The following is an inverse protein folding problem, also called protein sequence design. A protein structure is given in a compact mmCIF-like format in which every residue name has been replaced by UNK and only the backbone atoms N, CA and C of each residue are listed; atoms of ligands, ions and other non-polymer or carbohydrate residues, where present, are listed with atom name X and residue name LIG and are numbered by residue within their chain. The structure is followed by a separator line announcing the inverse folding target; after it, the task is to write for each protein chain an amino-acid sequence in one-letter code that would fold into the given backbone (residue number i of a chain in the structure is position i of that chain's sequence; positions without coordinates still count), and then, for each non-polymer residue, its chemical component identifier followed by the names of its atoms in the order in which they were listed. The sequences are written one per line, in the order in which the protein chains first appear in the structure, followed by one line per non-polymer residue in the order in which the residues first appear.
data_IF_883159766364
#
_entry.id   IF_883159766364
#
_cell.length_a   1.000
_cell.length_b   1.000
_cell.length_c   1.000
_cell.angle_alpha   90.00
_cell.angle_beta   90.00
_cell.angle_gamma   90.00
#
_symmetry.space_group_name_H-M   'P 1'
#
loop_
_entity.id
_entity.type
_entity.pdbx_description
1 polymer ?
#
# COMPACT_ATOMS: atom_id res chain seq x y z
N UNK A 1 -38.43 -1.86 -2.84
CA UNK A 1 -37.56 -2.26 -3.49
C UNK A 1 -36.95 -1.36 -4.42
N UNK A 2 -37.10 -0.35 -5.02
CA UNK A 2 -36.65 0.71 -5.70
C UNK A 2 -35.90 1.89 -4.51
N UNK A 3 -36.29 1.72 -3.51
CA UNK A 3 -35.48 2.99 -2.65
C UNK A 3 -34.14 2.30 -2.44
N UNK A 4 -34.24 0.95 -1.99
CA UNK A 4 -33.18 -0.65 -1.26
C UNK A 4 -32.09 -0.29 -2.58
N UNK A 5 -32.87 -0.60 -3.64
CA UNK A 5 -31.63 -0.20 -4.68
C UNK A 5 -31.11 1.10 -4.93
N UNK A 6 -31.42 2.08 -4.74
CA UNK A 6 -30.95 3.24 -5.27
C UNK A 6 -30.04 3.46 -3.54
N UNK A 7 -30.05 3.55 -3.06
CA UNK A 7 -29.35 3.44 -1.73
C UNK A 7 -28.17 2.19 -1.69
N UNK A 8 -29.16 1.32 -1.47
CA UNK A 8 -27.09 0.80 -2.12
C UNK A 8 -26.51 1.02 -3.36
N UNK A 9 -26.84 1.75 -4.62
CA UNK A 9 -25.78 2.67 -4.97
C UNK A 9 -25.17 3.64 -4.65
N UNK A 10 -25.67 4.66 -3.62
CA UNK A 10 -25.23 5.60 -3.25
C UNK A 10 -24.14 5.00 -2.52
N UNK A 11 -24.09 3.82 -1.31
CA UNK A 11 -23.36 3.53 -0.44
C UNK A 11 -22.36 2.43 -1.09
N UNK A 12 -22.09 2.26 -2.54
CA UNK A 12 -20.72 2.04 -2.92
C UNK A 12 -20.81 3.11 -3.64
N UNK A 13 -20.96 4.27 -4.48
CA UNK A 13 -20.25 5.28 -4.44
C UNK A 13 -19.33 5.86 -4.03
N UNK A 14 -20.17 5.99 -2.54
CA UNK A 14 -19.27 6.60 -1.47
C UNK A 14 -18.19 6.16 -0.91
N UNK A 15 -18.46 4.87 -0.79
CA UNK A 15 -17.35 3.75 -0.68
C UNK A 15 -15.99 4.10 -1.67
N UNK A 16 -16.39 3.92 -2.74
CA UNK A 16 -15.17 3.66 -4.09
C UNK A 16 -15.03 5.26 -4.15
N UNK A 17 -15.88 6.71 -3.14
CA UNK A 17 -14.79 7.50 -3.52
C UNK A 17 -14.05 7.83 -1.97
N UNK A 18 -13.93 6.74 -0.94
CA UNK A 18 -13.30 6.90 0.08
C UNK A 18 -12.22 6.53 -0.22
N UNK A 19 -12.27 6.08 -1.47
CA UNK A 19 -10.60 4.96 -1.23
C UNK A 19 -10.03 5.90 -2.75
N UNK A 20 -10.53 6.65 -3.23
CA UNK A 20 -9.87 7.65 -4.60
C UNK A 20 -9.51 8.99 -3.66
N UNK A 21 -8.84 9.20 -2.76
CA UNK A 21 -8.31 10.44 -2.16
C UNK A 21 -6.74 10.07 -2.16
N UNK A 22 -6.07 9.35 -2.89
CA UNK A 22 -4.27 9.11 -3.21
C UNK A 22 -3.81 8.91 -1.68
N UNK A 23 -4.50 8.74 -0.69
CA UNK A 23 -3.83 8.81 0.51
C UNK A 23 -3.15 7.57 0.74
N UNK A 24 -3.82 6.23 0.29
CA UNK A 24 -3.26 5.01 0.33
C UNK A 24 -2.21 4.43 -0.65
N UNK A 25 -2.09 5.57 -1.95
CA UNK A 25 -1.18 5.75 -3.05
C UNK A 25 0.22 6.10 -2.59
N UNK A 26 0.48 6.85 -1.83
CA UNK A 26 1.24 7.71 -1.48
C UNK A 26 1.71 6.96 0.04
N UNK A 27 0.97 6.35 0.93
CA UNK A 27 1.69 5.55 1.36
C UNK A 27 2.42 4.12 1.59
N UNK A 28 1.61 3.90 0.18
CA UNK A 28 2.36 2.61 0.03
C UNK A 28 3.69 2.76 -1.16
N UNK A 29 4.02 4.05 -2.00
CA UNK A 29 4.95 4.40 -2.44
C UNK A 29 6.24 4.61 -1.67
N UNK A 30 5.60 5.42 0.05
CA UNK A 30 6.10 5.41 0.98
C UNK A 30 7.14 3.99 1.57
N UNK A 31 5.99 3.28 1.89
CA UNK A 31 6.85 1.69 2.21
C UNK A 31 7.86 1.46 1.28
N UNK A 32 7.09 1.64 -0.17
CA UNK A 32 8.23 0.65 -1.39
C UNK A 32 9.98 1.45 -0.97
N UNK A 33 9.46 2.77 -0.98
CA UNK A 33 10.89 3.75 -0.77
C UNK A 33 11.56 3.51 0.28
N UNK A 34 10.88 3.08 1.30
CA UNK A 34 12.12 2.86 3.23
C UNK A 34 12.31 1.29 2.77
N UNK A 35 11.62 0.90 2.19
CA UNK A 35 11.95 -0.70 1.45
C UNK A 35 13.34 -0.74 0.55
N UNK A 36 13.36 -0.18 -0.03
CA UNK A 36 14.22 0.20 -1.23
C UNK A 36 15.59 0.61 -0.35
N UNK A 37 15.45 2.07 0.56
CA UNK A 37 16.14 2.67 1.02
C UNK A 37 17.21 1.37 2.06
N UNK A 38 16.32 0.83 2.66
CA UNK A 38 16.51 -0.15 3.75
C UNK A 38 17.72 -1.48 2.77
N UNK A 39 17.35 -1.56 1.16
CA UNK A 39 17.87 -2.55 0.62
C UNK A 39 19.16 -1.57 0.13
N UNK A 40 19.29 -0.78 -0.13
CA UNK A 40 20.06 -0.04 -1.31
C UNK A 40 21.21 0.57 0.13
N UNK A 41 21.01 0.93 1.69
CA UNK A 41 21.83 1.14 2.36
C UNK A 41 22.17 -0.45 3.41
N UNK A 42 21.61 -0.88 3.58
CA UNK A 42 21.79 -2.04 4.73
C UNK A 42 21.04 -1.73 5.94
N UNK A 43 20.45 -0.69 5.94
CA UNK A 43 19.99 0.02 7.41
C UNK A 43 18.55 -0.35 8.05
N UNK A 44 18.31 -1.40 8.49
CA UNK A 44 17.36 -2.39 8.77
C UNK A 44 16.23 -0.82 9.74
N UNK A 45 16.72 -0.07 10.21
CA UNK A 45 16.07 0.95 10.95
C UNK A 45 15.43 1.89 10.06
N UNK A 46 16.06 1.92 8.28
CA UNK A 46 15.59 2.78 7.57
C UNK A 46 14.31 2.00 7.02
N UNK A 47 14.07 0.62 6.87
CA UNK A 47 13.18 -0.30 6.33
C UNK A 47 12.14 -0.24 7.35
N UNK A 48 12.38 -0.16 8.71
CA UNK A 48 11.43 0.31 10.08
C UNK A 48 10.97 1.70 9.97
N UNK A 49 11.39 2.27 10.12
CA UNK A 49 11.12 3.99 10.11
C UNK A 49 10.42 4.92 8.78
N UNK A 50 10.89 4.46 7.51
CA UNK A 50 10.76 4.79 6.28
C UNK A 50 9.52 4.10 5.68
N UNK A 51 9.73 2.79 6.04
CA UNK A 51 9.06 1.52 5.52
C UNK A 51 7.77 1.05 6.43
N UNK A 52 7.79 1.11 7.35
CA UNK A 52 6.61 0.73 8.27
C UNK A 52 5.84 1.83 9.23
N UNK A 53 6.57 2.83 9.82
CA UNK A 53 5.88 4.39 10.01
C UNK A 53 4.67 4.80 9.47
N UNK A 54 4.96 4.89 8.56
CA UNK A 54 3.39 5.25 7.59
C UNK A 54 2.61 5.08 7.79
N UNK A 55 2.57 3.25 8.05
CA UNK A 55 1.15 2.87 8.47
C UNK A 55 0.50 3.12 9.35
N UNK A 56 1.17 3.40 10.66
CA UNK A 56 0.64 4.05 11.96
C UNK A 56 0.08 5.33 11.38
N UNK A 57 0.73 6.33 10.36
CA UNK A 57 -0.03 7.44 10.09
C UNK A 57 -0.97 7.40 9.59
N UNK A 58 -1.61 6.45 9.07
CA UNK A 58 -2.59 6.26 8.31
C UNK A 58 -4.04 6.52 8.42
N UNK A 59 -4.46 6.42 9.87
CA UNK A 59 -5.86 6.68 10.34
C UNK A 59 -5.81 8.13 10.65
N UNK A 60 -4.52 8.28 11.69
CA UNK A 60 -4.69 9.97 11.80
C UNK A 60 -4.70 10.95 10.83
N UNK A 61 -3.95 10.74 9.68
CA UNK A 61 -3.90 11.39 8.69
C UNK A 61 -4.98 11.40 7.62
N UNK A 62 -5.43 10.43 7.87
CA UNK A 62 -7.02 10.18 6.98
C UNK A 62 -8.24 10.97 8.46
N UNK A 63 -8.15 11.12 9.17
CA UNK A 63 -9.27 11.49 9.61
C UNK A 63 -9.05 13.00 10.39
N UNK A 64 -7.98 13.23 9.78
CA UNK A 64 -7.52 14.94 9.62
C UNK A 64 -7.85 15.53 8.39
N UNK A 65 -7.33 14.76 6.96
CA UNK A 65 -7.56 15.31 5.60
C UNK A 65 -8.86 14.99 5.43
N UNK A 66 -9.04 13.19 5.01
CA UNK A 66 -9.82 12.96 4.07
C UNK A 66 -11.18 12.65 4.99
N UNK A 67 -11.74 12.49 6.09
CA UNK A 67 -13.29 12.49 6.46
C UNK A 67 -13.79 14.01 6.67
N UNK A 68 -12.63 15.06 7.12
CA UNK A 68 -13.73 16.44 7.72
C UNK A 68 -14.47 17.03 6.04
N UNK A 69 -13.51 16.42 5.02
CA UNK A 69 -14.28 16.79 3.78
C UNK A 69 -15.02 15.79 2.99
N UNK A 70 -15.55 14.66 3.39
CA UNK A 70 -16.19 14.37 2.80
C UNK A 70 -17.87 13.84 3.69
N UNK A 71 -17.99 14.42 5.10
CA UNK A 71 -18.48 14.33 5.81
C UNK A 71 -19.27 13.13 6.31
N UNK A 72 -19.29 13.13 7.61
CA UNK A 72 -19.34 11.31 8.53
C UNK A 72 -20.54 10.58 7.59
N UNK A 73 -20.20 9.50 6.80
CA UNK A 73 -21.10 8.32 6.43
C UNK A 73 -20.84 7.26 6.96
N UNK A 74 -21.22 6.51 8.42
CA UNK A 74 -21.08 5.63 8.67
C UNK A 74 -21.04 4.48 7.14
N UNK A 75 -20.60 3.87 7.01
CA UNK A 75 -20.38 2.71 5.57
C UNK A 75 -20.61 1.21 6.66
N UNK A 76 -21.38 0.81 7.22
CA UNK A 76 -21.36 -0.49 7.37
C UNK A 76 -21.88 -1.80 6.10
N UNK A 77 -20.39 -2.19 6.09
CA UNK A 77 -20.98 -3.46 6.27
C UNK A 77 -19.55 -4.42 6.77
N UNK A 78 -19.88 -4.66 7.80
CA UNK A 78 -18.56 -5.07 8.88
C UNK A 78 -18.56 -6.65 8.74
N UNK A 79 -19.01 -7.70 7.98
CA UNK A 79 -18.97 -8.28 8.00
C UNK A 79 -17.64 -9.26 6.65
N UNK A 80 -17.82 -8.77 6.19
CA UNK A 80 -16.80 -8.94 4.42
C UNK A 80 -15.43 -8.41 5.01
N UNK A 81 -15.52 -6.80 5.69
CA UNK A 81 -14.44 -6.36 5.93
C UNK A 81 -13.51 -7.84 6.78
N UNK A 82 -14.29 -7.50 7.69
CA UNK A 82 -13.20 -8.82 8.87
C UNK A 82 -12.91 -10.17 7.93
N UNK A 83 -13.38 -10.60 6.86
CA UNK A 83 -13.42 -11.60 6.45
C UNK A 83 -11.61 -11.54 5.58
N UNK A 84 -12.21 -10.33 4.96
CA UNK A 84 -11.01 -10.02 3.98
C UNK A 84 -9.81 -9.81 4.88
N UNK A 85 -9.73 -9.22 6.22
CA UNK A 85 -8.65 -8.49 6.76
C UNK A 85 -8.09 -9.82 7.46
N UNK A 86 -8.60 -11.50 7.68
CA UNK A 86 -8.03 -12.33 8.29
C UNK A 86 -7.69 -13.30 7.07
N UNK A 87 -7.17 -12.88 6.02
CA UNK A 87 -6.75 -12.92 4.58
C UNK A 87 -5.53 -12.39 4.48
N UNK A 88 -5.70 -11.01 4.48
CA UNK A 88 -4.93 -9.89 3.97
C UNK A 88 -4.00 -10.00 4.92
N UNK A 89 -4.22 -9.48 6.12
CA UNK A 89 -3.24 -9.81 7.25
C UNK A 89 -1.86 -10.80 7.51
N UNK A 90 -2.40 -11.88 7.48
CA UNK A 90 -1.25 -13.15 7.38
C UNK A 90 -0.33 -13.17 6.13
N UNK A 91 -1.29 -12.85 4.64
CA UNK A 91 -0.81 -12.93 3.10
C UNK A 91 0.63 -11.98 3.89
N UNK A 92 0.13 -10.49 3.64
CA UNK A 92 0.78 -9.33 4.13
C UNK A 92 2.04 -9.93 5.24
N UNK A 93 1.68 -10.33 6.26
CA UNK A 93 3.00 -11.13 7.21
C UNK A 93 3.77 -11.84 6.48
N UNK A 94 3.14 -13.21 6.11
CA UNK A 94 3.85 -13.81 5.08
C UNK A 94 4.87 -13.17 4.02
N UNK A 95 4.46 -11.95 3.42
CA UNK A 95 5.16 -12.06 2.19
C UNK A 95 6.43 -10.65 3.11
N UNK A 96 6.29 -10.29 4.37
CA UNK A 96 7.08 -9.27 4.51
C UNK A 96 8.44 -10.60 5.74
N UNK A 97 7.87 -11.60 5.84
CA UNK A 97 8.52 -12.82 6.29
C UNK A 97 9.56 -13.09 5.16
N UNK A 98 8.72 -13.54 3.98
CA UNK A 98 9.80 -13.92 2.92
C UNK A 98 10.61 -12.60 2.23
N UNK A 99 10.48 -10.98 2.19
CA UNK A 99 11.09 -10.11 2.04
C UNK A 99 12.15 -10.13 3.30
N UNK A 100 11.95 -10.61 4.14
CA UNK A 100 12.81 -10.23 5.64
C UNK A 100 13.60 -11.28 5.37
N UNK A 101 13.40 -12.82 4.92
CA UNK A 101 14.35 -13.67 4.77
C UNK A 101 15.39 -13.58 3.91
N UNK A 102 14.74 -12.97 2.47
CA UNK A 102 15.70 -12.72 1.36
C UNK A 102 16.32 -11.55 1.29
N UNK A 103 16.25 -10.82 2.49
CA UNK A 103 17.24 -9.18 2.94
C UNK A 103 17.80 -9.44 4.20
N UNK A 104 17.69 -10.25 4.71
CA UNK A 104 18.59 -10.65 5.84
C UNK A 104 19.81 -11.62 5.47
N UNK A 105 20.19 -11.15 4.03
CA UNK A 105 21.40 -11.69 3.84
C UNK A 105 22.18 -11.23 5.76
N UNK A 106 22.81 -12.25 6.27
CA UNK A 106 24.05 -12.23 7.30
C UNK A 106 24.88 -11.78 6.88
N UNK A 107 26.07 -10.35 7.04
CA UNK A 107 26.85 -9.98 6.76
C UNK A 107 27.67 -10.90 7.12
N UNK A 108 28.70 -11.62 6.21
CA UNK A 108 29.54 -11.94 6.15
C UNK A 108 30.60 -11.55 7.44
N UNK A 109 30.57 -12.11 8.59
CA UNK A 109 31.48 -11.50 9.67
C UNK A 109 30.75 -11.39 11.02
N UNK A 110 29.65 -11.42 11.19
CA UNK A 110 28.45 -11.16 12.44
C UNK A 110 28.47 -12.05 13.28
N UNK A 111 29.38 -12.88 14.28
CA UNK A 111 29.14 -13.96 15.10
C UNK A 111 27.61 -13.79 14.81
N UNK A 112 27.10 -15.80 15.09
CA UNK A 112 25.59 -15.84 14.83
C UNK A 112 25.54 -16.14 16.35
N UNK A 113 24.69 -14.94 16.96
CA UNK A 113 24.35 -15.64 18.20
C UNK A 113 23.08 -16.18 17.91
N UNK A 114 23.75 -17.60 18.05
CA UNK A 114 22.61 -19.00 17.98
C UNK A 114 21.69 -18.92 16.87
N UNK A 115 22.12 -19.97 15.69
CA UNK A 115 21.14 -19.54 14.42
C UNK A 115 19.90 -21.09 15.21
N UNK A 116 19.13 -21.06 15.71
CA UNK A 116 18.44 -21.81 15.82
C UNK A 116 17.03 -22.07 14.67
N UNK A 117 17.69 -21.59 13.67
CA UNK A 117 16.93 -21.95 12.39
C UNK A 117 17.44 -21.23 10.98
N UNK A 118 18.94 -21.90 10.97
CA UNK A 118 19.19 -21.20 9.70
C UNK A 118 19.02 -22.53 8.38
N UNK A 119 18.32 -22.77 7.40
CA UNK A 119 18.27 -23.31 6.66
C UNK A 119 19.59 -24.03 5.70
N UNK A 120 20.53 -23.30 5.97
CA UNK A 120 21.91 -23.46 5.25
C UNK A 120 22.28 -24.76 4.66
N UNK A 121 22.03 -26.10 5.81
CA UNK A 121 22.03 -27.13 5.08
C UNK A 121 21.17 -27.91 4.54
N UNK A 122 20.11 -27.86 4.69
CA UNK A 122 18.99 -28.21 4.22
C UNK A 122 18.79 -28.25 2.37
N UNK A 123 18.88 -27.27 2.23
CA UNK A 123 18.66 -26.76 0.81
C UNK A 123 19.63 -26.18 0.39
N UNK A 124 21.07 -26.18 -0.08
CA UNK A 124 21.80 -25.77 -0.79
C UNK A 124 21.46 -25.50 -3.00
N UNK A 125 20.56 -26.76 -3.17
CA UNK A 125 20.31 -26.10 -4.27
C UNK A 125 19.45 -25.10 -4.04
N UNK A 126 18.41 -24.92 -3.55
CA UNK A 126 17.45 -24.10 -3.25
C UNK A 126 17.90 -22.57 -2.89
N UNK A 127 19.28 -22.24 -2.65
CA UNK A 127 19.76 -21.51 -2.24
C UNK A 127 20.26 -20.83 -3.15
N UNK A 128 21.32 -21.55 -4.45
CA UNK A 128 22.02 -21.42 -5.52
C UNK A 128 20.95 -20.83 -6.14
N UNK A 129 19.68 -22.03 -6.57
CA UNK A 129 18.79 -21.54 -7.56
C UNK A 129 18.11 -19.87 -7.01
N UNK A 130 17.79 -19.60 -5.72
CA UNK A 130 17.21 -17.87 -5.46
C UNK A 130 18.18 -16.64 -5.68
N UNK A 131 19.80 -17.05 -5.63
CA UNK A 131 20.50 -16.40 -5.85
C UNK A 131 20.37 -15.70 -7.82
N UNK A 132 20.24 -14.89 -7.21
CA UNK A 132 20.18 -14.14 -8.58
C UNK A 132 18.50 -14.04 -8.87
N UNK A 133 17.85 -14.57 -8.36
CA UNK A 133 16.29 -14.13 -8.77
C UNK A 133 15.15 -13.59 -8.04
N UNK A 134 16.18 -12.97 -7.03
CA UNK A 134 15.76 -12.03 -5.99
C UNK A 134 14.56 -11.13 -6.46
N UNK A 135 14.99 -9.93 -7.29
CA UNK A 135 14.03 -9.38 -7.88
C UNK A 135 12.74 -9.94 -8.63
N UNK A 136 13.01 -11.17 -8.98
CA UNK A 136 11.76 -11.74 -9.72
C UNK A 136 10.74 -12.11 -8.09
N UNK A 137 11.39 -13.08 -7.52
CA UNK A 137 10.58 -13.12 -6.29
C UNK A 137 9.70 -11.64 -5.48
N UNK A 138 10.18 -10.75 -5.37
CA UNK A 138 9.75 -9.49 -5.06
C UNK A 138 8.70 -9.15 -6.04
N UNK A 139 8.76 -8.96 -7.51
CA UNK A 139 7.52 -8.68 -8.70
C UNK A 139 6.77 -9.88 -8.16
N UNK A 140 6.83 -10.57 -8.16
CA UNK A 140 5.62 -11.79 -7.65
C UNK A 140 4.95 -11.85 -6.67
N UNK A 141 6.23 -11.27 -5.26
CA UNK A 141 5.07 -11.29 -3.97
C UNK A 141 4.21 -10.24 -3.95
N UNK A 142 4.76 -8.94 -4.82
CA UNK A 142 4.00 -8.00 -4.61
C UNK A 142 2.85 -8.30 -5.39
N UNK A 143 3.17 -8.82 -6.70
CA UNK A 143 1.81 -8.98 -7.58
C UNK A 143 0.59 -9.77 -6.84
N UNK A 144 1.08 -10.66 -6.20
CA UNK A 144 0.07 -11.58 -5.13
C UNK A 144 -0.49 -10.97 -4.50
N UNK A 145 0.34 -9.98 -3.57
CA UNK A 145 -0.43 -9.05 -2.28
C UNK A 145 -1.10 -7.83 -2.84
N UNK A 146 -0.89 -7.25 -4.04
CA UNK A 146 -1.38 -6.18 -4.66
C UNK A 146 -2.52 -6.54 -5.00
N UNK A 147 -2.44 -7.63 -6.05
CA UNK A 147 -3.83 -8.33 -6.61
C UNK A 147 -4.80 -9.15 -5.51
N UNK A 148 -4.04 -10.16 -4.67
CA UNK A 148 -5.05 -10.49 -3.19
C UNK A 148 -5.64 -8.63 -2.71
N UNK A 149 -5.37 -7.58 -2.73
CA UNK A 149 -5.60 -6.84 -1.78
C UNK A 149 -6.70 -5.63 -2.45
N UNK A 150 -6.17 -5.94 -3.94
CA UNK A 150 -6.95 -5.39 -5.03
C UNK A 150 -8.25 -5.64 -5.28
N UNK A 151 -8.29 -7.55 -5.27
CA UNK A 151 -9.37 -8.05 -5.18
C UNK A 151 -10.40 -8.02 -4.35
N UNK A 152 -9.84 -7.87 -3.11
CA UNK A 152 -10.80 -7.82 -1.78
C UNK A 152 -11.34 -6.58 -1.93
N UNK A 153 -10.60 -5.26 -2.22
CA UNK A 153 -11.13 -3.90 -1.88
C UNK A 153 -11.73 -3.55 -3.25
N UNK A 154 -11.84 -4.35 -4.60
CA UNK A 154 -12.47 -4.11 -5.63
C UNK A 154 -11.86 -2.60 -5.92
N UNK A 155 -10.82 -1.92 -5.51
CA UNK A 155 -9.83 -0.97 -6.03
C UNK A 155 -8.99 -1.91 -7.41
N UNK A 156 -9.59 -1.02 -8.61
CA UNK A 156 -9.06 -1.26 -9.71
C UNK A 156 -7.42 -1.05 -10.33
N UNK A 157 -6.91 0.19 -9.16
CA UNK A 157 -5.79 0.94 -9.43
C UNK A 157 -4.85 -0.09 -8.58
N UNK A 158 -5.06 -1.01 -8.04
CA UNK A 158 -3.76 -1.70 -7.19
C UNK A 158 -3.86 -2.89 -8.24
N UNK A 159 -4.55 -3.36 -9.14
CA UNK A 159 -4.05 -4.47 -10.30
C UNK A 159 -3.23 -4.00 -11.02
N UNK A 160 -3.19 -2.48 -11.25
CA UNK A 160 -2.44 -1.93 -12.58
C UNK A 160 -0.74 -1.89 -11.36
N UNK A 161 -1.11 -1.61 -10.26
CA UNK A 161 0.50 -1.68 -9.50
C UNK A 161 0.80 -2.88 -9.42
N UNK A 162 -0.04 -4.52 -9.55
CA UNK A 162 0.52 -5.10 -9.25
C UNK A 162 1.20 -5.43 -10.53
N UNK A 163 0.46 -5.45 -11.78
CA UNK A 163 1.05 -5.34 -12.86
C UNK A 163 2.14 -4.83 -13.28
N UNK A 164 2.27 -3.48 -13.37
CA UNK A 164 3.59 -2.68 -13.10
C UNK A 164 5.06 -3.06 -12.60
N UNK A 165 4.32 -3.63 -11.20
CA UNK A 165 5.62 -3.74 -10.34
C UNK A 165 6.36 -5.04 -10.87
N UNK A 166 5.24 -6.24 -11.46
CA UNK A 166 5.45 -7.30 -11.69
C UNK A 166 7.06 -6.70 -13.17
N UNK A 167 6.51 -5.84 -13.80
CA UNK A 167 6.46 -5.62 -15.23
C UNK A 167 8.34 -4.89 -14.88
N UNK A 168 8.26 -4.13 -14.02
CA UNK A 168 9.43 -2.80 -13.80
C UNK A 168 10.30 -4.41 -13.18
N UNK A 169 10.00 -5.05 -12.03
CA UNK A 169 10.83 -6.32 -11.12
C UNK A 169 11.78 -7.12 -12.76
N UNK A 170 10.35 -7.85 -13.67
CA UNK A 170 11.05 -8.33 -14.15
C UNK A 170 12.32 -7.67 -15.62
N UNK A 171 11.51 -6.50 -15.63
CA UNK A 171 12.87 -5.72 -16.72
C UNK A 171 14.01 -5.40 -15.55
N UNK A 172 13.72 -5.07 -14.26
CA UNK A 172 15.32 -5.09 -13.70
C UNK A 172 15.84 -6.19 -13.63
N UNK A 173 15.55 -7.84 -13.83
CA UNK A 173 16.28 -8.40 -13.46
C UNK A 173 16.56 -9.24 -15.00
N UNK A 174 16.42 -8.80 -16.05
CA UNK A 174 16.42 -9.00 -17.16
C UNK A 174 17.92 -7.94 -17.77
N UNK A 175 17.95 -6.75 -17.02
CA UNK A 175 19.14 -5.93 -17.10
C UNK A 175 20.07 -6.04 -15.76
N UNK A 176 20.03 -7.14 -15.38
CA UNK A 176 21.20 -7.42 -14.35
C UNK A 176 20.91 -6.87 -13.15
N UNK A 177 20.07 -5.36 -12.78
CA UNK A 177 19.93 -4.42 -11.72
C UNK A 177 19.63 -5.06 -10.34
N UNK A 178 20.75 -3.97 -9.72
CA UNK A 178 20.14 -4.26 -8.47
C UNK A 178 19.07 -4.24 -7.83
N UNK A 179 18.07 -5.22 -7.31
CA UNK A 179 16.60 -5.59 -6.50
C UNK A 179 16.17 -3.71 -6.06
N UNK A 180 17.10 -2.99 -5.71
CA UNK A 180 16.58 -1.59 -4.70
C UNK A 180 16.42 -0.96 -6.05
N UNK A 181 16.73 -0.76 -7.06
CA UNK A 181 16.53 -0.03 -8.50
C UNK A 181 15.41 0.05 -9.04
N UNK A 182 14.91 -1.30 -9.43
CA UNK A 182 13.47 -1.65 -9.80
C UNK A 182 12.43 -0.89 -8.69
N UNK A 183 13.05 -1.50 -6.98
CA UNK A 183 11.90 -0.98 -6.32
C UNK A 183 12.17 0.72 -6.01
N UNK A 184 12.66 1.38 -6.44
CA UNK A 184 12.60 2.74 -5.82
C UNK A 184 12.23 3.35 -7.42
N UNK A 185 11.70 2.69 -8.90
CA UNK A 185 11.52 3.05 -9.62
C UNK A 185 9.88 3.05 -9.38
N UNK A 186 9.13 1.89 -9.32
CA UNK A 186 8.01 1.28 -8.97
C UNK A 186 7.45 2.26 -7.62
N UNK A 187 8.20 2.51 -6.43
CA UNK A 187 8.18 3.38 -5.39
C UNK A 187 7.66 4.94 -6.08
N UNK A 188 8.72 5.43 -6.76
CA UNK A 188 8.49 6.48 -6.96
C UNK A 188 7.09 6.93 -8.39
N UNK A 189 6.64 5.73 -8.93
CA UNK A 189 5.80 6.07 -9.68
C UNK A 189 4.40 6.03 -8.94
N UNK A 190 4.34 5.22 -8.24
CA UNK A 190 3.12 4.90 -7.40
C UNK A 190 2.97 6.26 -6.24
N UNK A 191 4.07 6.95 -5.60
CA UNK A 191 4.10 7.83 -4.79
C UNK A 191 3.69 9.19 -5.51
N UNK A 192 3.97 9.66 -7.12
CA UNK A 192 4.07 10.39 -7.54
C UNK A 192 2.49 10.59 -7.84
N UNK A 193 2.31 9.04 -8.13
CA UNK A 193 0.54 8.69 -8.56
C UNK A 193 -0.42 9.34 -7.08
N UNK A 194 0.17 8.59 -6.21
CA UNK A 194 -0.77 8.73 -5.11
C UNK A 194 -0.74 10.50 -4.69
N UNK A 195 0.20 11.21 -5.02
CA UNK A 195 0.40 12.95 -4.91
C UNK A 195 -0.86 14.07 -5.54
N UNK A 196 -0.38 13.47 -7.09
CA UNK A 196 -1.44 13.98 -7.93
C UNK A 196 -2.76 13.59 -7.49
N UNK A 197 -3.15 12.40 -6.93
CA UNK A 197 -4.37 12.37 -6.66
C UNK A 197 -5.11 12.73 -5.44
N UNK A 198 -3.90 12.91 -4.31
CA UNK A 198 -4.39 13.36 -3.48
C UNK A 198 -4.38 15.02 -3.53
N UNK A 199 -3.93 15.87 -4.56
CA UNK A 199 -4.05 17.14 -4.55
C UNK A 199 -5.32 16.79 -5.90
N UNK A 200 -5.81 16.70 -6.58
CA UNK A 200 -6.85 16.83 -7.03
C UNK A 200 -7.92 16.01 -6.04
N UNK A 201 -7.83 15.37 -5.32
CA UNK A 201 -8.75 15.25 -4.21
C UNK A 201 -9.36 16.50 -3.36
N UNK A 202 -8.18 17.17 -2.82
CA UNK A 202 -8.34 18.24 -2.54
C UNK A 202 -8.64 19.70 -2.53
N UNK A 203 -8.79 19.63 -4.05
CA UNK A 203 -9.08 20.55 -5.35
C UNK A 203 -11.02 20.36 -5.15
N UNK A 204 -11.22 19.09 -5.28
CA UNK A 204 -12.47 18.85 -5.46
C UNK A 204 -13.24 18.72 -4.11
N UNK A 205 -12.68 18.62 -2.94
CA UNK A 205 -13.59 18.52 -2.17
C UNK A 205 -12.58 19.79 -0.99
N UNK A 206 -12.95 21.27 -1.57
CA UNK A 206 -12.40 22.10 -0.54
C UNK A 206 -13.39 22.14 1.32
N UNK A 207 -12.73 22.23 2.25
CA UNK A 207 -13.35 22.46 3.41
C UNK A 207 -14.02 23.54 3.60
N UNK A 208 -15.60 23.39 3.26
CA UNK A 208 -16.50 24.53 3.83
C UNK A 208 -16.46 24.99 5.39
N UNK A 209 -15.80 26.34 5.48
CA UNK A 209 -15.96 26.88 6.54
C UNK A 209 -17.77 27.56 7.24
N UNK A 210 -17.55 27.24 8.16
CA UNK A 210 -18.92 27.80 9.11
C UNK A 210 -19.70 29.09 8.20
N UNK A 211 -18.49 29.77 7.73
CA UNK A 211 -19.17 31.46 7.53
C UNK A 211 -19.86 31.04 5.81
N UNK A 212 -19.41 30.34 5.29
CA UNK A 212 -20.29 29.33 3.91
C UNK A 212 -21.23 28.96 3.94
N UNK A 213 -21.90 28.02 5.08
CA UNK A 213 -22.79 27.26 5.85
C UNK A 213 -24.15 28.22 6.14
N UNK A 214 -23.39 29.36 6.65
CA UNK A 214 -24.42 30.31 7.56
C UNK A 214 -25.40 30.96 6.15
N UNK A 215 -24.12 31.47 5.17
CA UNK A 215 -24.98 32.43 4.27
C UNK A 215 -25.57 31.56 3.04
N UNK A 216 -25.16 30.12 2.90
CA UNK A 216 -26.65 29.41 2.10
C UNK A 216 -27.76 29.12 2.76
N UNK A 217 -27.96 29.04 4.06
CA UNK A 217 -28.52 28.87 4.99
C UNK A 217 -30.09 29.91 4.73
N UNK A 218 -29.06 31.29 5.02
CA UNK A 218 -30.11 32.17 5.01
C UNK A 218 -30.70 32.66 3.32
N UNK A 219 -30.10 32.29 2.56
CA UNK A 219 -30.84 32.48 1.05
C UNK A 219 -31.85 31.61 0.78
N UNK A 220 -32.23 30.43 1.45
CA UNK A 220 -32.99 29.59 1.38
C UNK A 220 -34.09 29.58 2.32
N UNK A 221 -34.08 30.59 3.50
CA UNK A 221 -35.05 31.04 4.43
C UNK A 221 -36.21 32.33 4.28
N UNK A 222 -35.52 32.84 2.82
CA UNK A 222 -35.83 33.63 2.84
C UNK A 222 -36.92 34.18 0.99
N UNK A 223 -36.85 32.62 0.56
CA UNK A 223 -37.70 32.27 -0.92
C UNK A 223 -38.34 31.21 -0.18
#
# INVERSE_FOLDING_TARGET
MAEEKQFKRLESKTYLSHHQDGLLDVLIGQIMLGLGFGMASGWIGGLAILGFFPIALYVPLKNRITIPRLGYVEFIPKASREALLKIAYPLFFCTCMVIFLLVARVPEGVTPVAPVWTPSEAWPAFRLWLQGKESLLFGLAMFIVFGVVGMATKIRRLFAYALLGLMIMVGGQLFHLRTFIPLFVMAGITYAVGIIMLIQFLRKYPIMSEENLIGDRDNHASS
#
